data_IF_155538585402
#
_entry.id   IF_155538585402
#
_cell.length_a   1.000
_cell.length_b   1.000
_cell.length_c   1.000
_cell.angle_alpha   90.00
_cell.angle_beta   90.00
_cell.angle_gamma   90.00
#
_symmetry.space_group_name_H-M   'P 1'
#
loop_
_entity.id
_entity.type
_entity.pdbx_description
1 polymer ?
#
# COMPACT_ATOMS: atom_id res chain seq x y z
N UNK A 1 -7.53 -11.20 19.44
CA UNK A 1 -7.96 -11.77 18.35
C UNK A 1 -6.85 -12.82 17.52
N UNK A 2 -6.46 -14.43 17.22
CA UNK A 2 -6.01 -14.98 16.72
C UNK A 2 -5.53 -14.57 15.33
N UNK A 3 -4.24 -14.54 15.16
CA UNK A 3 -4.00 -13.81 13.29
C UNK A 3 -4.77 -14.86 12.82
N UNK A 4 -4.71 -15.15 11.33
CA UNK A 4 -5.21 -16.04 10.47
C UNK A 4 -4.20 -16.99 10.33
N UNK A 5 -3.10 -17.27 10.87
CA UNK A 5 -2.01 -18.29 10.77
C UNK A 5 -2.11 -19.17 11.95
N UNK A 6 -2.17 -18.22 13.25
CA UNK A 6 -2.71 -18.90 14.39
C UNK A 6 -3.97 -19.56 14.29
N UNK A 7 -5.28 -18.71 14.32
CA UNK A 7 -6.07 -20.27 13.64
C UNK A 7 -5.96 -21.32 12.73
N UNK A 8 -5.23 -20.85 11.50
CA UNK A 8 -4.87 -22.44 11.16
C UNK A 8 -3.81 -23.46 11.04
N UNK A 9 -2.71 -22.64 12.41
CA UNK A 9 -1.71 -23.40 13.14
C UNK A 9 -2.90 -24.16 14.17
N UNK A 10 -3.30 -23.54 14.56
CA UNK A 10 -4.35 -24.35 15.99
C UNK A 10 -5.60 -25.45 15.55
N UNK A 11 -6.21 -24.98 14.11
CA UNK A 11 -6.98 -25.89 14.07
C UNK A 11 -6.50 -27.40 12.61
N UNK A 12 -5.66 -26.96 12.16
CA UNK A 12 -5.09 -27.76 11.19
C UNK A 12 -3.47 -28.25 11.03
N UNK A 13 -2.77 -27.55 12.13
CA UNK A 13 -1.42 -28.35 12.51
C UNK A 13 -0.26 -27.79 11.25
N UNK A 14 0.79 -27.64 11.74
CA UNK A 14 1.96 -26.89 11.16
C UNK A 14 2.40 -27.69 9.64
N UNK A 15 1.79 -28.96 9.64
CA UNK A 15 2.18 -29.73 8.29
C UNK A 15 1.53 -29.34 6.87
N UNK A 16 0.63 -28.34 6.79
CA UNK A 16 -0.66 -27.70 5.63
C UNK A 16 0.49 -26.97 5.02
N UNK A 17 0.61 -26.54 3.80
CA UNK A 17 1.14 -25.48 2.85
C UNK A 17 -0.41 -24.93 1.97
N UNK A 18 -0.26 -23.35 1.82
CA UNK A 18 -1.02 -22.39 1.25
C UNK A 18 -1.06 -22.45 -0.21
N UNK A 19 -2.02 -22.79 -0.83
CA UNK A 19 -2.15 -22.72 -2.40
C UNK A 19 -2.95 -21.63 -2.52
N UNK A 20 -3.15 -20.92 -4.18
CA UNK A 20 -4.17 -20.19 -4.66
C UNK A 20 -4.21 -20.78 -5.98
N UNK A 21 -5.82 -20.90 -6.36
CA UNK A 21 -6.61 -21.08 -7.37
C UNK A 21 -7.61 -20.18 -7.94
N UNK A 22 -7.35 -19.70 -9.41
CA UNK A 22 -8.26 -19.10 -10.13
C UNK A 22 -9.10 -19.82 -11.07
N UNK A 23 -10.48 -19.28 -10.66
CA UNK A 23 -11.46 -20.67 -11.19
C UNK A 23 -13.15 -19.50 -11.55
N UNK A 24 -13.21 -19.43 -12.72
CA UNK A 24 -14.77 -18.71 -13.26
C UNK A 24 -15.69 -18.47 -11.93
N UNK A 25 -15.94 -17.52 -11.30
CA UNK A 25 -17.51 -17.30 -10.15
C UNK A 25 -17.99 -18.50 -10.73
N UNK A 26 -18.58 -18.74 -12.23
CA UNK A 26 -20.10 -19.55 -12.40
C UNK A 26 -19.75 -20.81 -12.00
N UNK A 27 -18.26 -21.33 -11.61
CA UNK A 27 -18.14 -22.92 -11.64
C UNK A 27 -17.69 -23.07 -10.27
N UNK A 28 -17.93 -22.20 -9.79
CA UNK A 28 -17.29 -22.45 -8.55
C UNK A 28 -18.54 -21.85 -7.37
N UNK A 29 -19.87 -21.68 -7.86
CA UNK A 29 -20.61 -21.27 -7.11
C UNK A 29 -21.95 -21.69 -7.27
N UNK A 30 -22.70 -22.63 -6.51
CA UNK A 30 -23.69 -23.44 -6.61
C UNK A 30 -25.19 -22.31 -7.31
N UNK A 31 -25.72 -23.06 -8.13
CA UNK A 31 -26.55 -22.11 -9.29
C UNK A 31 -27.99 -21.48 -8.40
N UNK A 32 -27.51 -22.00 -7.44
CA UNK A 32 -29.02 -21.30 -6.49
C UNK A 32 -28.55 -20.25 -5.98
N UNK A 33 -27.38 -19.76 -5.80
CA UNK A 33 -26.70 -18.37 -4.93
C UNK A 33 -25.98 -17.60 -6.43
N UNK A 34 -25.92 -18.16 -7.36
CA UNK A 34 -25.20 -17.62 -8.75
C UNK A 34 -25.62 -16.28 -8.81
N UNK A 35 -26.70 -15.81 -9.54
CA UNK A 35 -27.42 -14.80 -9.85
C UNK A 35 -27.11 -13.59 -8.71
N UNK A 36 -28.36 -14.10 -7.28
CA UNK A 36 -27.92 -13.26 -6.62
C UNK A 36 -26.57 -12.67 -5.74
N UNK A 37 -25.48 -13.55 -5.81
CA UNK A 37 -24.33 -13.50 -4.96
C UNK A 37 -23.34 -12.96 -6.18
N UNK A 38 -23.53 -13.02 -7.44
CA UNK A 38 -22.84 -12.13 -8.58
C UNK A 38 -23.15 -10.60 -8.30
N UNK A 39 -24.59 -10.58 -8.63
CA UNK A 39 -24.76 -8.90 -8.42
C UNK A 39 -24.51 -8.44 -7.52
N UNK A 40 -24.32 -8.94 -6.44
CA UNK A 40 -24.32 -8.00 -4.45
C UNK A 40 -22.36 -7.68 -5.00
N UNK A 41 -21.73 -8.56 -5.39
CA UNK A 41 -20.66 -8.46 -5.62
C UNK A 41 -20.03 -7.65 -5.64
N UNK A 42 -20.68 -7.32 -7.12
CA UNK A 42 -20.54 -6.34 -8.70
C UNK A 42 -20.77 -4.93 -7.95
N UNK A 43 -21.95 -4.86 -7.21
CA UNK A 43 -22.39 -3.33 -6.24
C UNK A 43 -21.45 -3.33 -5.07
N UNK A 44 -20.71 -4.15 -4.50
CA UNK A 44 -20.23 -4.46 -3.31
C UNK A 44 -18.67 -3.43 -3.90
N UNK A 45 -18.23 -4.02 -4.91
CA UNK A 45 -16.99 -3.91 -5.53
C UNK A 45 -16.84 -2.45 -6.36
N UNK A 46 -18.10 -2.08 -6.56
CA UNK A 46 -18.42 -0.45 -7.24
C UNK A 46 -18.52 0.30 -5.91
N UNK A 47 -18.89 -0.09 -5.29
CA UNK A 47 -19.55 1.02 -3.98
C UNK A 47 -18.10 1.07 -3.11
N UNK A 48 -17.13 -0.03 -3.03
CA UNK A 48 -16.01 -0.01 -2.46
C UNK A 48 -14.79 0.47 -3.07
N UNK A 49 -14.83 0.65 -4.44
CA UNK A 49 -13.81 0.96 -5.20
C UNK A 49 -14.02 2.76 -5.24
N UNK A 50 -15.42 3.06 -5.49
CA UNK A 50 -15.91 4.10 -5.12
C UNK A 50 -15.50 4.88 -3.68
N UNK A 51 -15.80 4.26 -3.00
CA UNK A 51 -15.00 5.09 -1.13
C UNK A 51 -13.85 4.92 -1.35
N UNK A 52 -12.80 4.03 -1.75
CA UNK A 52 -11.59 4.38 -1.53
C UNK A 52 -11.18 5.04 -2.49
N UNK A 53 -11.24 5.21 -3.78
CA UNK A 53 -10.44 6.34 -4.16
C UNK A 53 -10.70 7.56 -4.00
N UNK A 54 -12.02 8.06 -3.28
CA UNK A 54 -12.05 9.16 -2.73
C UNK A 54 -11.51 9.50 -1.34
N UNK A 55 -11.25 8.42 -0.46
CA UNK A 55 -10.88 8.46 0.27
C UNK A 55 -8.81 8.39 0.05
N UNK A 56 -8.62 8.03 -0.99
CA UNK A 56 -6.93 8.55 -1.49
C UNK A 56 -6.84 9.37 -1.50
N UNK A 57 -7.81 10.45 -2.60
CA UNK A 57 -7.56 11.87 -2.87
C UNK A 57 -7.84 12.92 -1.92
N UNK A 58 -8.39 12.50 -1.04
CA UNK A 58 -8.42 13.45 0.00
C UNK A 58 -6.70 13.30 0.79
N UNK A 59 -6.44 11.85 1.45
CA UNK A 59 -5.21 11.58 2.21
C UNK A 59 -4.03 11.95 1.33
N UNK A 60 -4.18 11.79 -0.22
CA UNK A 60 -2.77 12.05 -0.44
C UNK A 60 -2.64 13.34 -0.78
N UNK A 61 -3.77 14.57 -0.61
CA UNK A 61 -3.64 16.03 -0.63
C UNK A 61 -3.36 16.24 0.84
N UNK A 62 -4.10 15.76 1.61
CA UNK A 62 -3.71 15.83 2.92
C UNK A 62 -2.40 15.80 3.56
N UNK A 63 -1.67 14.76 2.99
CA UNK A 63 -0.22 14.12 3.52
C UNK A 63 0.91 15.24 2.83
N UNK A 64 0.48 15.30 1.30
CA UNK A 64 1.16 16.33 0.43
C UNK A 64 1.29 17.93 1.30
N UNK A 65 0.14 18.47 1.91
CA UNK A 65 0.38 19.30 3.06
C UNK A 65 0.81 19.41 3.98
N UNK A 66 1.20 18.10 4.69
CA UNK A 66 1.42 18.35 6.21
C UNK A 66 3.02 18.58 6.38
N UNK A 67 3.11 19.34 7.42
CA UNK A 67 4.56 19.73 8.02
C UNK A 67 5.72 18.64 8.83
N UNK A 68 4.65 17.94 9.33
CA UNK A 68 4.81 16.40 10.08
C UNK A 68 4.12 15.09 9.93
N UNK A 69 4.82 14.25 9.58
CA UNK A 69 4.23 12.92 8.62
C UNK A 69 4.11 11.94 10.29
N UNK A 70 2.78 11.27 10.31
CA UNK A 70 2.58 10.23 11.48
C UNK A 70 2.25 8.73 10.60
N UNK A 71 2.56 8.01 11.53
CA UNK A 71 2.22 6.67 11.21
C UNK A 71 0.70 5.86 11.39
N UNK A 72 0.09 6.79 11.12
CA UNK A 72 -1.84 6.65 11.36
C UNK A 72 -2.27 6.07 9.60
N UNK A 73 -1.58 6.61 8.80
CA UNK A 73 -1.97 6.29 7.29
C UNK A 73 -1.70 4.84 6.78
N UNK A 74 -0.59 4.45 7.76
CA UNK A 74 -0.24 2.91 7.38
C UNK A 74 -0.87 1.73 8.17
N UNK A 75 -1.99 2.03 8.89
CA UNK A 75 -2.96 1.45 9.82
C UNK A 75 -4.60 1.21 9.26
N UNK A 76 -4.69 0.07 9.00
CA UNK A 76 -6.16 -0.33 8.59
C UNK A 76 -7.47 0.81 9.43
N UNK A 77 -7.12 0.68 10.64
CA UNK A 77 -8.61 1.93 11.25
C UNK A 77 -8.08 3.02 11.33
N UNK A 78 -7.32 3.63 10.53
CA UNK A 78 -7.20 4.91 10.20
C UNK A 78 -7.71 5.15 8.89
N UNK A 79 -7.32 4.66 7.41
CA UNK A 79 -8.30 3.98 6.51
C UNK A 79 -9.67 4.10 6.56
N UNK A 80 -10.39 3.26 7.69
CA UNK A 80 -11.63 3.06 7.45
C UNK A 80 -12.44 4.58 8.26
N UNK A 81 -11.83 5.09 9.57
CA UNK A 81 -12.02 6.35 9.41
C UNK A 81 -12.24 6.99 8.82
N UNK A 82 -11.61 7.51 7.63
CA UNK A 82 -11.31 7.79 6.16
C UNK A 82 -12.21 7.83 5.46
N UNK A 83 -12.64 6.16 5.25
CA UNK A 83 -14.14 5.80 4.69
C UNK A 83 -14.91 6.23 4.91
N UNK A 84 -15.29 6.02 6.71
CA UNK A 84 -16.38 7.03 7.06
C UNK A 84 -16.54 8.71 6.71
N UNK A 85 -15.55 9.17 7.14
CA UNK A 85 -16.14 10.38 6.27
C UNK A 85 -16.08 10.81 4.62
N UNK A 86 -15.60 10.23 4.15
CA UNK A 86 -16.26 10.00 2.65
C UNK A 86 -17.66 9.56 2.53
N UNK A 87 -17.92 8.42 3.63
CA UNK A 87 -19.48 8.49 3.28
C UNK A 87 -20.52 9.12 4.10
N UNK A 88 -20.30 10.45 4.66
CA UNK A 88 -20.79 11.32 5.40
C UNK A 88 -21.12 10.48 6.83
N UNK A 89 -20.35 9.61 7.42
CA UNK A 89 -20.88 9.04 8.66
C UNK A 89 -19.74 9.86 10.05
N UNK A 90 -20.16 9.62 10.74
CA UNK A 90 -19.03 9.86 11.78
C UNK A 90 -18.44 8.93 12.03
N UNK A 91 -16.79 9.39 12.68
CA UNK A 91 -16.15 8.37 12.51
C UNK A 91 -16.28 7.80 14.13
N UNK A 92 -16.40 6.39 14.07
CA UNK A 92 -16.75 6.22 15.43
C UNK A 92 -15.02 5.84 16.44
N UNK A 93 -13.83 5.94 16.21
CA UNK A 93 -12.80 5.89 16.47
C UNK A 93 -11.94 7.22 16.42
N UNK A 94 -12.40 8.43 17.11
CA UNK A 94 -11.48 9.79 16.52
C UNK A 94 -10.16 9.48 17.04
N UNK A 95 -9.64 8.49 18.13
CA UNK A 95 -8.17 8.76 18.53
C UNK A 95 -7.41 7.64 17.48
N UNK A 96 -7.72 7.33 16.24
CA UNK A 96 -6.73 7.06 15.47
C UNK A 96 -6.81 7.94 14.01
N UNK A 97 -7.50 8.86 14.24
CA UNK A 97 -7.20 10.13 13.67
C UNK A 97 -6.26 11.19 14.17
N UNK A 98 -5.39 11.58 13.24
CA UNK A 98 -4.03 13.04 13.95
C UNK A 98 -5.07 14.25 14.02
N UNK A 99 -4.34 15.17 14.55
CA UNK A 99 -4.88 16.43 15.16
C UNK A 99 -4.70 17.35 13.82
N UNK A 100 -6.17 17.88 13.82
CA UNK A 100 -6.16 19.09 12.10
C UNK A 100 -6.50 17.68 11.14
N UNK A 101 -6.49 16.88 11.08
CA UNK A 101 -7.16 16.17 10.00
C UNK A 101 -8.65 16.38 9.55
N UNK A 102 -10.04 16.68 10.65
CA UNK A 102 -10.90 16.75 10.35
C UNK A 102 -10.91 18.34 9.93
N UNK A 103 -10.60 19.01 10.61
CA UNK A 103 -10.33 20.51 9.86
C UNK A 103 -9.64 20.49 8.06
N UNK A 104 -9.37 19.74 8.16
CA UNK A 104 -9.07 19.46 6.67
C UNK A 104 -9.82 18.70 5.74
N UNK A 105 -10.13 17.86 6.28
CA UNK A 105 -11.67 17.31 5.67
C UNK A 105 -12.54 18.35 5.33
N UNK A 106 -12.82 19.05 6.85
CA UNK A 106 -14.14 19.86 6.27
C UNK A 106 -14.01 20.78 5.28
N UNK A 107 -12.69 21.06 5.50
CA UNK A 107 -12.14 22.30 4.16
C UNK A 107 -12.20 21.53 2.83
N UNK A 108 -11.85 20.65 2.52
CA UNK A 108 -11.47 19.33 1.57
C UNK A 108 -13.03 19.38 0.88
N UNK A 109 -13.55 18.84 1.45
CA UNK A 109 -15.23 18.57 0.82
C UNK A 109 -15.77 19.72 0.79
N UNK A 110 -16.05 20.73 1.52
CA UNK A 110 -16.38 22.28 0.85
C UNK A 110 -15.87 22.83 -0.52
N UNK A 111 -14.72 22.49 -0.70
CA UNK A 111 -13.69 22.93 -2.09
C UNK A 111 -14.69 22.10 -3.07
N UNK A 112 -14.53 20.70 -2.59
CA UNK A 112 -14.88 19.12 -3.12
C UNK A 112 -16.00 18.34 -3.21
N UNK A 113 -17.30 19.07 -3.16
CA UNK A 113 -18.46 18.53 -3.08
C UNK A 113 -18.64 16.96 -3.53
N UNK A 114 -18.32 17.08 -4.38
CA UNK A 114 -18.15 15.19 -4.96
C UNK A 114 -17.55 14.46 -4.21
N UNK A 115 -16.62 14.56 -3.40
CA UNK A 115 -16.24 13.64 -2.55
C UNK A 115 -16.96 13.16 -1.59
N UNK A 116 -18.29 13.41 -1.29
CA UNK A 116 -19.13 12.45 -0.61
C UNK A 116 -19.82 11.73 -1.36
N UNK A 117 -19.22 10.43 -0.89
CA UNK A 117 -20.07 9.25 -1.32
C UNK A 117 -21.42 9.08 -0.89
N UNK A 118 -22.79 9.14 -1.49
CA UNK A 118 -23.98 9.48 -1.14
C UNK A 118 -24.72 8.13 -1.19
N UNK A 119 -24.41 6.85 -2.09
CA UNK A 119 -25.13 6.28 -2.15
C UNK A 119 -25.00 5.17 -1.02
N UNK A 120 -26.31 4.62 -0.14
CA UNK A 120 -26.16 3.70 0.76
C UNK A 120 -25.56 2.64 0.39
N UNK A 121 -24.65 2.11 1.18
CA UNK A 121 -23.41 0.79 1.16
C UNK A 121 -25.01 -0.47 1.18
N UNK A 122 -24.95 -1.38 0.43
CA UNK A 122 -25.69 -3.13 0.78
C UNK A 122 -25.10 -3.38 1.94
N UNK A 123 -25.79 -4.04 2.77
CA UNK A 123 -26.03 -4.65 4.30
C UNK A 123 -24.79 -5.33 3.79
N UNK A 124 -23.77 -6.16 4.82
CA UNK A 124 -22.13 -6.63 4.68
C UNK A 124 -21.15 -5.91 4.06
N UNK A 125 -21.22 -5.02 3.61
CA UNK A 125 -20.32 -4.38 2.27
C UNK A 125 -19.17 -3.89 3.28
N UNK A 126 -19.72 -3.22 4.87
CA UNK A 126 -18.92 -3.00 5.92
C UNK A 126 -17.58 -3.81 6.00
N UNK A 127 -17.52 -5.13 5.92
CA UNK A 127 -16.60 -5.98 6.44
C UNK A 127 -15.53 -6.34 4.55
N UNK A 128 -16.09 -5.52 3.65
CA UNK A 128 -15.20 -5.82 2.13
C UNK A 128 -14.53 -4.08 2.51
N UNK A 129 -15.45 -3.36 3.21
CA UNK A 129 -14.67 -2.26 2.79
C UNK A 129 -13.56 -2.45 4.36
N UNK A 130 -13.64 -2.46 5.15
CA UNK A 130 -12.72 -3.49 6.35
C UNK A 130 -11.51 -4.08 5.67
N UNK A 131 -11.83 -5.03 4.85
CA UNK A 131 -10.39 -5.45 4.23
C UNK A 131 -10.07 -4.85 3.32
N UNK A 132 -10.52 -3.62 2.59
CA UNK A 132 -9.81 -2.87 1.63
C UNK A 132 -9.03 -1.97 2.15
N UNK A 133 -9.43 -1.55 3.10
CA UNK A 133 -8.68 -0.50 4.38
C UNK A 133 -7.60 -1.43 4.68
N UNK A 134 -7.16 -2.69 5.31
CA UNK A 134 -6.15 -3.68 5.04
C UNK A 134 -5.31 -3.29 3.92
N UNK A 135 -5.67 -3.55 2.65
CA UNK A 135 -5.06 -3.47 1.65
C UNK A 135 -4.53 -1.93 1.21
N UNK A 136 -5.06 -1.14 1.75
CA UNK A 136 -4.71 0.49 1.34
C UNK A 136 -3.74 0.70 2.57
N UNK A 137 -3.76 -0.22 4.07
CA UNK A 137 -2.60 0.31 4.38
C UNK A 137 -1.63 -0.24 3.88
N UNK A 138 -1.59 -1.86 3.74
CA UNK A 138 -0.33 -2.17 2.85
C UNK A 138 0.47 -1.59 1.63
N UNK A 139 -0.25 -1.06 0.80
CA UNK A 139 -0.04 -0.72 -0.30
C UNK A 139 0.21 0.63 0.07
N UNK A 140 -0.10 1.12 0.78
CA UNK A 140 0.59 2.51 1.22
C UNK A 140 2.56 2.43 1.94
N UNK A 141 2.12 1.41 2.53
CA UNK A 141 3.63 0.78 3.38
C UNK A 141 4.39 0.34 2.56
N UNK A 142 4.07 -0.58 1.41
CA UNK A 142 4.75 -1.00 0.24
C UNK A 142 5.49 -0.12 -0.92
N UNK A 143 4.43 1.05 -1.19
CA UNK A 143 4.72 1.96 -1.61
C UNK A 143 6.36 2.86 -1.23
N UNK A 144 6.01 2.75 0.15
CA UNK A 144 7.84 3.51 0.52
C UNK A 144 8.57 2.19 0.56
N UNK A 145 8.47 1.15 1.38
CA UNK A 145 9.25 0.40 1.60
C UNK A 145 9.98 -0.42 0.09
N UNK A 146 9.19 -0.94 -1.00
CA UNK A 146 9.71 -1.58 -2.14
C UNK A 146 10.74 0.00 -2.92
N UNK A 147 10.33 0.84 -2.96
CA UNK A 147 10.75 1.76 -3.74
C UNK A 147 12.01 3.15 -3.23
N UNK A 148 11.73 2.29 -1.99
CA UNK A 148 13.12 3.71 -1.09
C UNK A 148 13.93 3.32 -1.20
N UNK A 149 15.09 2.34 -1.74
CA UNK A 149 16.20 2.29 -1.73
C UNK A 149 16.37 2.44 -3.06
N UNK A 150 15.73 2.03 -4.39
CA UNK A 150 15.56 2.93 -6.06
C UNK A 150 15.71 4.31 -5.97
N UNK A 151 15.24 4.99 -5.23
CA UNK A 151 14.26 6.29 -5.67
C UNK A 151 15.80 6.89 -4.89
N UNK A 152 16.20 6.57 -3.53
CA UNK A 152 17.45 7.05 -2.74
C UNK A 152 18.69 6.90 -3.46
N UNK A 153 19.14 5.90 -4.30
CA UNK A 153 20.08 5.39 -5.03
C UNK A 153 20.47 6.51 -6.60
N UNK A 154 18.96 6.03 -7.40
CA UNK A 154 19.05 7.19 -8.36
C UNK A 154 19.30 8.45 -7.78
N UNK A 155 18.95 8.91 -6.55
CA UNK A 155 19.01 10.48 -6.11
C UNK A 155 20.67 11.13 -6.41
N UNK A 156 20.88 9.88 -5.12
CA UNK A 156 22.73 10.22 -4.83
C UNK A 156 23.36 10.21 -6.24
N UNK A 157 22.77 9.37 -6.93
CA UNK A 157 23.77 8.88 -8.58
C UNK A 157 23.56 10.28 -9.01
N UNK A 158 22.57 10.71 -8.92
CA UNK A 158 22.04 12.12 -9.82
C UNK A 158 22.89 13.08 -9.09
N UNK A 159 22.66 13.12 -7.91
CA UNK A 159 23.48 14.27 -6.87
C UNK A 159 25.08 14.45 -7.44
N UNK A 160 25.79 13.31 -7.23
CA UNK A 160 27.23 13.23 -7.35
C UNK A 160 27.38 13.29 -8.49
N UNK A 161 27.11 12.85 -9.74
CA UNK A 161 27.21 13.55 -11.25
C UNK A 161 27.02 15.13 -11.55
N UNK A 162 25.99 15.77 -11.06
CA UNK A 162 26.13 16.53 -11.35
C UNK A 162 26.97 17.56 -10.36
N UNK A 163 27.38 17.33 -9.18
CA UNK A 163 28.79 17.87 -8.68
C UNK A 163 30.08 17.42 -9.23
N UNK A 164 30.38 16.64 -9.98
CA UNK A 164 31.29 16.09 -10.85
C UNK A 164 30.91 15.73 -12.23
N UNK A 165 31.05 16.77 -12.93
CA UNK A 165 30.26 16.66 -14.08
C UNK A 165 31.25 15.60 -15.29
N UNK A 166 32.57 15.63 -14.85
CA UNK A 166 33.44 15.00 -15.45
C UNK A 166 33.82 13.82 -15.28
N UNK A 167 33.57 13.28 -13.89
CA UNK A 167 33.65 12.25 -13.59
C UNK A 167 32.76 11.05 -13.94
N UNK A 168 33.21 10.06 -14.49
CA UNK A 168 33.03 8.66 -14.96
C UNK A 168 31.62 8.04 -14.20
N UNK A 169 30.62 7.44 -15.04
CA UNK A 169 29.24 7.03 -14.26
C UNK A 169 29.86 5.94 -13.28
N UNK A 170 30.91 4.76 -13.92
CA UNK A 170 30.77 3.67 -13.46
C UNK A 170 31.54 4.24 -11.88
N UNK A 171 32.11 5.32 -11.44
CA UNK A 171 33.09 5.66 -10.06
C UNK A 171 31.72 6.88 -9.30
N UNK A 172 31.09 7.41 -10.06
CA UNK A 172 30.01 8.00 -9.25
C UNK A 172 28.92 7.03 -8.78
N UNK A 173 28.93 5.76 -9.60
CA UNK A 173 27.86 4.99 -9.34
C UNK A 173 28.70 4.47 -7.89
N UNK A 174 29.52 4.11 -8.07
CA UNK A 174 31.00 3.26 -6.62
C UNK A 174 30.42 4.26 -5.47
N UNK A 175 30.69 5.70 -5.55
CA UNK A 175 30.77 6.48 -4.54
C UNK A 175 28.88 6.55 -4.03
N UNK A 176 28.40 6.58 -4.77
CA UNK A 176 26.85 6.87 -4.85
C UNK A 176 26.43 5.03 -3.93
N UNK A 177 26.65 4.23 -3.98
CA UNK A 177 26.54 3.05 -3.43
C UNK A 177 26.94 2.60 -2.61
N UNK A 178 28.52 2.67 -2.75
CA UNK A 178 29.14 2.05 -1.13
C UNK A 178 29.61 2.90 -0.27
N UNK A 179 29.73 4.38 -0.56
CA UNK A 179 29.37 5.34 0.21
C UNK A 179 28.25 6.17 0.70
N UNK A 180 27.58 6.96 -0.32
CA UNK A 180 26.90 7.66 0.08
C UNK A 180 25.69 7.22 0.75
N UNK A 181 25.36 5.81 0.17
CA UNK A 181 24.29 5.57 0.46
C UNK A 181 24.04 4.69 2.13
N UNK A 182 24.92 4.26 2.00
CA UNK A 182 25.82 4.10 3.29
C UNK A 182 25.57 4.88 4.54
N UNK A 183 26.38 6.01 4.12
CA UNK A 183 26.54 7.43 4.70
C UNK A 183 24.72 7.85 5.31
N UNK A 184 23.72 8.10 4.31
CA UNK A 184 22.52 8.51 4.10
C UNK A 184 21.67 7.59 5.51
N UNK A 185 22.22 6.44 4.91
CA UNK A 185 21.17 5.70 6.00
C UNK A 185 21.45 4.74 7.03
N UNK A 186 22.92 5.81 7.67
CA UNK A 186 23.25 5.05 8.52
C UNK A 186 23.96 3.48 9.02
N UNK A 187 24.31 3.62 7.69
CA UNK A 187 24.78 1.87 7.84
C UNK A 187 26.46 2.16 7.82
N UNK A 188 27.22 1.28 7.34
CA UNK A 188 28.87 1.28 6.88
C UNK A 188 29.60 1.89 5.89
N UNK A 189 29.75 3.34 6.20
CA UNK A 189 30.21 3.92 4.35
C UNK A 189 31.41 3.50 3.86
N UNK A 190 31.59 2.83 2.91
CA UNK A 190 33.28 3.21 2.45
C UNK A 190 33.41 3.65 1.23
N UNK A 191 34.17 4.43 1.33
CA UNK A 191 35.08 5.23 0.86
C UNK A 191 35.83 4.31 -0.30
N UNK A 192 35.71 4.73 -1.77
CA UNK A 192 36.58 4.00 -3.00
C UNK A 192 37.55 4.24 -3.00
N UNK A 193 39.09 3.54 -3.31
CA UNK A 193 40.26 3.54 -3.19
C UNK A 193 40.50 3.80 -4.72
N UNK A 194 41.68 4.63 -5.02
CA UNK A 194 42.16 4.78 -6.52
C UNK A 194 42.43 6.87 -6.05
N UNK A 195 43.13 7.13 -7.01
CA UNK A 195 44.20 8.15 -7.39
C UNK A 195 42.61 9.44 -7.65
N UNK A 196 41.52 9.00 -8.74
CA UNK A 196 40.36 9.77 -8.63
C UNK A 196 39.58 9.94 -6.84
N UNK A 197 39.61 9.47 -6.22
CA UNK A 197 39.01 9.19 -5.21
C UNK A 197 39.74 9.97 -3.69
N UNK A 198 40.03 11.43 -4.02
CA UNK A 198 40.51 12.13 -3.00
C UNK A 198 39.95 12.67 -1.86
N UNK A 199 40.52 12.65 -0.62
CA UNK A 199 39.84 13.54 0.19
C UNK A 199 39.03 14.61 0.12
N UNK A 200 39.48 15.58 -0.88
CA UNK A 200 38.49 16.55 -1.54
C UNK A 200 37.00 16.21 -1.62
N UNK A 201 37.29 15.46 -2.79
CA UNK A 201 35.96 14.89 -2.82
C UNK A 201 35.27 14.24 -2.45
N UNK A 202 36.03 13.43 -1.30
CA UNK A 202 34.83 12.94 -0.12
C UNK A 202 34.05 13.68 0.58
N UNK A 203 35.04 14.87 0.88
CA UNK A 203 34.24 16.67 1.97
C UNK A 203 33.45 17.01 0.84
N UNK A 204 33.33 17.37 -0.41
CA UNK A 204 32.13 18.06 -1.00
C UNK A 204 31.07 16.63 -1.48
N UNK A 205 31.38 15.48 -1.25
CA UNK A 205 30.31 14.67 -1.24
C UNK A 205 29.67 14.52 -0.01
N UNK A 206 30.45 14.63 0.75
CA UNK A 206 29.74 14.87 2.26
C UNK A 206 28.98 16.19 2.80
N UNK A 207 29.50 16.88 2.33
CA UNK A 207 28.41 18.24 1.82
C UNK A 207 27.45 18.00 1.04
N UNK A 208 27.36 17.44 -0.25
CA UNK A 208 26.27 17.51 -1.06
C UNK A 208 25.23 16.79 -0.34
N UNK A 209 25.37 15.22 0.40
CA UNK A 209 24.61 14.16 0.98
C UNK A 209 23.96 15.12 2.22
N UNK A 210 24.54 15.46 3.31
CA UNK A 210 24.44 16.20 4.76
C UNK A 210 22.60 16.52 4.35
N UNK A 211 21.95 17.50 3.57
CA UNK A 211 20.86 17.28 3.83
C UNK A 211 19.78 15.97 3.65
N UNK A 212 20.01 15.14 2.82
CA UNK A 212 19.72 13.74 3.01
C UNK A 212 19.63 13.04 4.09
N UNK A 213 20.78 13.10 4.91
CA UNK A 213 21.62 12.58 6.11
C UNK A 213 21.09 13.16 7.21
N UNK A 214 20.59 14.21 6.95
CA UNK A 214 19.65 15.10 8.14
C UNK A 214 18.32 14.41 8.73
N UNK A 215 17.75 14.21 6.99
CA UNK A 215 16.46 14.01 7.15
C UNK A 215 16.19 11.69 7.59
N UNK A 216 17.09 11.59 7.65
CA UNK A 216 17.13 10.14 7.73
C UNK A 216 18.38 10.26 9.69
N UNK A 217 17.49 10.12 10.65
CA UNK A 217 17.32 9.99 12.00
C UNK A 217 17.93 8.61 12.56
N UNK A 218 17.42 7.28 11.65
CA UNK A 218 17.60 5.89 12.34
C UNK A 218 18.34 5.22 10.93
N UNK A 219 19.05 4.23 11.55
CA UNK A 219 19.45 3.07 11.00
C UNK A 219 18.15 2.62 9.59
N UNK A 220 18.45 2.52 8.35
CA UNK A 220 17.61 2.18 7.57
C UNK A 220 17.60 0.56 7.45
N UNK A 221 16.86 -0.41 7.26
CA UNK A 221 16.52 -1.53 7.35
C UNK A 221 15.14 -2.04 6.92
N UNK A 222 15.07 -3.42 6.30
CA UNK A 222 13.96 -3.68 5.98
C UNK A 222 12.62 -3.59 7.00
N UNK A 223 13.19 -3.76 8.45
CA UNK A 223 12.09 -4.13 9.12
C UNK A 223 12.11 -2.83 9.52
N UNK A 224 12.82 -1.51 9.59
CA UNK A 224 12.50 -0.36 10.46
C UNK A 224 11.64 0.20 9.36
N UNK A 225 11.76 0.50 7.71
CA UNK A 225 11.21 1.07 6.81
C UNK A 225 9.71 0.20 6.97
N UNK A 226 9.59 -1.08 7.19
CA UNK A 226 8.31 -1.58 7.64
C UNK A 226 7.25 -1.22 8.83
N UNK A 227 8.35 -1.12 9.88
CA UNK A 227 7.55 -0.45 11.47
C UNK A 227 7.22 0.67 11.53
N UNK A 228 7.88 1.55 10.80
CA UNK A 228 7.81 3.42 10.75
C UNK A 228 8.24 3.63 9.78
N UNK A 229 7.04 3.50 8.41
CA UNK A 229 7.19 4.44 6.89
C UNK A 229 7.32 5.26 7.43
N UNK A 230 6.66 6.54 7.74
CA UNK A 230 6.60 7.57 8.13
C UNK A 230 7.66 8.77 8.49
N UNK A 231 8.91 7.75 9.01
CA UNK A 231 9.99 8.02 9.44
C UNK A 231 11.10 8.48 8.08
N UNK A 232 11.01 7.85 7.23
CA UNK A 232 11.44 8.12 5.57
C UNK A 232 10.83 8.95 4.88
N UNK A 233 9.44 9.50 4.79
CA UNK A 233 8.56 9.91 4.02
C UNK A 233 9.03 11.30 3.54
N UNK A 234 9.66 11.97 4.83
CA UNK A 234 10.31 13.55 4.73
C UNK A 234 11.79 13.25 3.38
N UNK A 235 12.61 12.29 3.46
CA UNK A 235 13.49 11.91 2.61
C UNK A 235 12.73 12.22 1.04
N UNK A 236 11.90 10.99 1.03
CA UNK A 236 11.21 10.93 -0.22
C UNK A 236 11.01 12.01 -1.01
N UNK A 237 10.11 12.59 -0.02
CA UNK A 237 9.44 13.97 -0.40
C UNK A 237 10.59 15.14 -0.67
N UNK A 238 11.64 15.28 -0.09
CA UNK A 238 12.73 16.38 -0.21
C UNK A 238 13.29 15.84 -1.60
N UNK A 239 13.61 14.23 -2.27
CA UNK A 239 13.91 14.17 -3.24
C UNK A 239 13.12 14.35 -4.25
N UNK A 240 11.91 14.58 -4.70
CA UNK A 240 10.84 14.95 -5.26
C UNK A 240 10.87 16.45 -5.72
N UNK A 241 10.89 16.78 -4.23
CA UNK A 241 11.05 18.74 -4.30
C UNK A 241 12.53 19.26 -5.15
N UNK A 242 13.62 18.41 -5.01
CA UNK A 242 14.67 18.76 -5.79
C UNK A 242 14.61 18.47 -7.39
N UNK A 243 14.07 17.14 -7.50
CA UNK A 243 13.61 17.10 -8.86
C UNK A 243 12.87 18.12 -9.49
N UNK A 244 11.87 18.88 -8.88
CA UNK A 244 10.80 18.95 -9.44
C UNK A 244 11.35 20.70 -10.01
N UNK A 245 12.18 21.05 -8.60
CA UNK A 245 13.27 22.55 -8.72
C UNK A 245 13.88 22.46 -10.27
N UNK A 246 14.57 21.23 -10.46
CA UNK A 246 15.77 21.12 -11.45
C UNK A 246 14.45 21.28 -12.74
N UNK A 247 13.13 20.53 -13.02
CA UNK A 247 11.73 20.71 -14.11
C UNK A 247 11.88 22.12 -14.04
N UNK A 248 11.58 23.25 -12.95
CA UNK A 248 11.11 24.49 -13.06
C UNK A 248 12.41 25.35 -13.86
N UNK A 249 13.50 25.31 -13.48
CA UNK A 249 14.77 25.90 -13.72
C UNK A 249 15.01 25.36 -15.32
N UNK A 250 14.87 24.39 -15.79
CA UNK A 250 15.30 23.65 -17.06
C UNK A 250 14.71 24.61 -18.16
N UNK A 251 15.82 25.16 -18.94
CA UNK A 251 15.34 25.65 -20.24
C UNK A 251 16.06 24.52 -21.10
N UNK A 252 15.24 24.65 -22.28
CA UNK A 252 15.41 23.38 -23.37
C UNK A 252 16.76 24.04 -24.62
N UNK A 253 17.51 24.49 -24.44
CA UNK A 253 19.11 24.74 -24.76
C UNK A 253 19.67 24.64 -23.66
N UNK A 254 19.83 24.18 -22.92
CA UNK A 254 20.85 23.79 -21.78
C UNK A 254 21.60 22.71 -22.08
N UNK A 255 22.65 23.02 -22.87
CA UNK A 255 23.41 21.73 -23.48
C UNK A 255 24.80 20.90 -22.56
N UNK A 256 24.63 21.85 -21.04
CA UNK A 256 25.40 21.15 -20.22
C UNK A 256 25.29 20.43 -19.11
N UNK A 257 23.96 20.57 -19.16
CA UNK A 257 22.96 19.47 -17.63
C UNK A 257 22.77 18.26 -18.48
N UNK A 258 22.63 17.30 -17.05
CA UNK A 258 22.36 15.72 -17.43
C UNK A 258 21.14 15.79 -17.22
N UNK A 259 20.34 14.52 -18.36
CA UNK A 259 18.90 14.64 -18.92
C UNK A 259 18.28 14.77 -17.38
N UNK A 260 17.07 15.29 -17.69
CA UNK A 260 16.11 15.34 -16.26
C UNK A 260 16.16 13.94 -15.38
N UNK A 261 15.57 14.14 -14.14
CA UNK A 261 15.54 13.32 -13.96
C UNK A 261 14.16 12.58 -13.85
N UNK A 262 13.42 11.93 -13.91
CA UNK A 262 12.20 11.57 -13.55
C UNK A 262 11.74 11.69 -12.72
N UNK A 263 10.60 12.51 -13.03
CA UNK A 263 9.26 12.83 -11.44
C UNK A 263 8.44 11.56 -11.19
N UNK A 264 8.13 11.26 -9.85
CA UNK A 264 7.94 9.98 -9.28
C UNK A 264 6.49 10.47 -8.33
N UNK A 265 6.14 9.76 -8.81
CA UNK A 265 4.44 9.55 -7.26
C UNK A 265 4.95 9.50 -6.15
N UNK A 266 4.85 10.26 -4.94
CA UNK A 266 5.80 9.56 -3.44
C UNK A 266 4.85 8.68 -2.90
N UNK A 267 3.25 8.92 -3.18
CA UNK A 267 2.29 8.24 -2.64
C UNK A 267 1.48 7.32 -3.34
N UNK A 268 0.76 5.88 -3.35
CA UNK A 268 0.11 5.13 -4.44
C UNK A 268 -0.74 6.65 -5.00
N UNK A 269 -1.24 6.29 -6.63
CA UNK A 269 -1.73 6.99 -7.52
C UNK A 269 -3.40 6.16 -7.25
N UNK A 270 -4.01 6.96 -6.35
CA UNK A 270 -5.87 6.74 -6.45
C UNK A 270 -5.94 6.01 -8.07
N UNK A 271 -6.44 4.94 -7.66
CA UNK A 271 -7.40 3.98 -8.56
C UNK A 271 -8.77 3.88 -8.61
N UNK A 272 -9.26 3.75 -9.48
CA UNK A 272 -10.95 3.57 -10.04
C UNK A 272 -10.57 1.74 -10.86
N UNK A 273 -9.41 1.20 -10.33
CA UNK A 273 -8.75 -0.01 -10.84
C UNK A 273 -9.03 -1.05 -9.85
N UNK A 274 -9.70 -0.55 -8.65
CA UNK A 274 -10.17 -1.94 -7.66
C UNK A 274 -10.88 -2.86 -7.89
N UNK A 275 -10.15 -4.05 -8.37
CA UNK A 275 -10.71 -5.05 -9.39
C UNK A 275 -11.86 -6.01 -9.02
N UNK A 276 -11.03 -6.03 -7.30
CA UNK A 276 -11.53 -7.70 -6.52
C UNK A 276 -11.55 -6.71 -4.89
N UNK A 277 -13.06 -7.68 -4.57
CA UNK A 277 -13.48 -7.69 -2.72
C UNK A 277 -12.89 -8.84 -2.27
N UNK A 278 -12.24 -8.97 -1.13
CA UNK A 278 -12.08 -10.37 -0.14
C UNK A 278 -13.39 -10.19 -0.05
N UNK A 279 -13.49 -11.38 0.07
CA UNK A 279 -14.87 -12.13 0.61
C UNK A 279 -14.48 -13.31 1.98
N UNK A 280 -14.82 -13.18 3.04
CA UNK A 280 -14.58 -13.50 4.47
C UNK A 280 -15.87 -14.44 4.86
N UNK A 281 -16.34 -15.70 5.62
CA UNK A 281 -17.46 -16.74 5.99
C UNK A 281 -18.31 -15.42 6.19
N UNK A 282 -17.80 -14.07 7.13
CA UNK A 282 -18.70 -12.64 7.41
C UNK A 282 -19.36 -11.88 6.24
N UNK A 283 -18.53 -11.65 5.62
CA UNK A 283 -18.96 -11.30 4.45
C UNK A 283 -20.04 -11.60 4.07
N UNK A 284 -19.12 -13.00 3.42
CA UNK A 284 -20.20 -14.04 2.89
C UNK A 284 -21.65 -14.60 3.38
N UNK A 285 -21.50 -14.15 4.52
CA UNK A 285 -22.91 -14.35 5.36
C UNK A 285 -24.13 -13.35 4.61
N UNK A 286 -23.85 -12.06 4.92
CA UNK A 286 -24.05 -10.90 4.40
C UNK A 286 -25.25 -11.24 3.03
N UNK A 287 -24.08 -10.98 2.14
CA UNK A 287 -24.42 -11.41 0.72
C UNK A 287 -25.34 -12.68 -0.23
N UNK A 288 -25.56 -13.84 1.15
CA UNK A 288 -25.95 -14.50 1.12
C UNK A 288 -26.96 -14.54 1.44
N UNK A 289 -27.39 -13.09 2.57
CA UNK A 289 -28.91 -12.91 3.94
C UNK A 289 -28.63 -14.24 5.13
N UNK A 290 -27.85 -14.60 5.29
CA UNK A 290 -27.48 -15.55 6.34
C UNK A 290 -27.09 -15.41 7.56
N UNK A 291 -27.24 -16.11 9.25
CA UNK A 291 -26.74 -15.29 10.28
C UNK A 291 -25.35 -15.50 10.34
N UNK A 292 -24.64 -14.83 11.07
CA UNK A 292 -23.30 -15.02 10.81
C UNK A 292 -22.45 -16.03 11.65
N UNK A 293 -21.59 -16.87 10.75
CA UNK A 293 -21.19 -18.30 11.35
C UNK A 293 -20.23 -18.05 12.62
N UNK A 294 -20.35 -18.66 13.39
CA UNK A 294 -19.65 -18.57 14.54
C UNK A 294 -18.90 -19.67 14.55
N UNK A 295 -17.92 -19.45 15.24
CA UNK A 295 -16.36 -20.02 15.18
C UNK A 295 -15.85 -20.62 13.40
N UNK A 296 -14.81 -21.70 13.54
CA UNK A 296 -14.59 -22.37 12.40
C UNK A 296 -15.55 -22.69 11.72
N UNK A 297 -15.79 -23.99 12.11
CA UNK A 297 -16.50 -24.86 11.70
C UNK A 297 -18.17 -24.71 10.57
N UNK A 298 -18.87 -23.35 11.38
CA UNK A 298 -19.74 -22.43 11.30
C UNK A 298 -19.61 -21.44 9.23
N UNK A 299 -18.03 -21.53 9.66
CA UNK A 299 -17.55 -20.50 8.19
C UNK A 299 -17.26 -21.44 7.33
N UNK A 300 -16.71 -22.87 7.78
CA UNK A 300 -16.57 -23.86 6.77
C UNK A 300 -17.60 -24.50 6.00
N UNK A 301 -18.71 -24.69 6.86
CA UNK A 301 -20.29 -24.74 6.65
C UNK A 301 -20.75 -23.79 5.26
N UNK A 302 -20.79 -22.43 5.84
CA UNK A 302 -21.15 -21.88 5.24
C UNK A 302 -20.36 -21.58 3.77
N UNK A 303 -19.23 -21.78 3.49
CA UNK A 303 -18.07 -21.91 2.24
C UNK A 303 -18.54 -22.72 1.64
N UNK A 304 -18.63 -24.06 1.90
CA UNK A 304 -18.75 -25.40 1.16
C UNK A 304 -20.39 -25.45 0.86
N UNK A 305 -20.98 -24.68 1.60
CA UNK A 305 -22.88 -24.64 1.09
C UNK A 305 -23.00 -23.31 -0.10
N UNK A 306 -22.15 -22.58 -0.27
CA UNK A 306 -22.31 -21.33 -1.14
C UNK A 306 -21.52 -21.91 -2.69
N UNK A 307 -20.20 -22.44 -1.98
CA UNK A 307 -19.83 -23.03 -3.19
C UNK A 307 -19.37 -24.58 -3.42
N UNK A 308 -19.16 -24.84 -4.92
CA UNK A 308 -19.38 -26.12 -5.12
C UNK A 308 -17.62 -26.28 -5.48
N UNK A 309 -16.79 -27.32 -4.41
CA UNK A 309 -15.85 -27.61 -4.34
C UNK A 309 -15.68 -29.00 -4.96
N UNK A 310 -16.24 -29.59 -5.33
CA UNK A 310 -16.15 -30.66 -6.54
C UNK A 310 -16.05 -30.70 -7.69
N UNK A 311 -16.02 -29.40 -8.11
CA UNK A 311 -15.20 -28.82 -9.94
C UNK A 311 -13.99 -28.29 -9.58
N UNK A 312 -13.12 -28.41 -8.16
CA UNK A 312 -12.04 -28.07 -8.29
C UNK A 312 -10.73 -29.38 -8.02
N UNK A 313 -11.89 -30.52 -8.25
CA UNK A 313 -10.74 -31.92 -8.01
C UNK A 313 -9.87 -32.23 -7.06
N UNK A 314 -10.68 -31.42 -5.71
CA UNK A 314 -10.16 -31.72 -4.62
C UNK A 314 -10.40 -32.92 -4.13
N UNK A 315 -10.17 -33.94 -3.38
CA UNK A 315 -10.50 -35.28 -2.88
C UNK A 315 -11.52 -35.20 -1.57
N UNK A 316 -12.73 -35.56 -1.39
CA UNK A 316 -13.72 -35.02 -0.46
C UNK A 316 -12.78 -35.80 1.26
N UNK A 317 -11.85 -36.47 1.23
CA UNK A 317 -11.08 -36.71 2.29
C UNK A 317 -10.07 -35.85 2.46
N UNK A 318 -9.78 -34.88 1.50
CA UNK A 318 -8.75 -33.59 2.07
C UNK A 318 -9.56 -32.48 2.06
N UNK A 319 -10.83 -32.60 1.98
CA UNK A 319 -12.06 -31.19 2.44
C UNK A 319 -11.94 -30.64 3.53
N UNK A 320 -11.91 -31.53 4.28
CA UNK A 320 -12.45 -31.08 5.67
C UNK A 320 -11.48 -29.79 6.72
N UNK A 321 -10.47 -29.80 6.00
CA UNK A 321 -9.56 -28.61 6.36
C UNK A 321 -9.12 -27.01 5.75
N UNK A 322 -9.95 -26.78 4.49
CA UNK A 322 -9.69 -25.65 3.64
C UNK A 322 -10.65 -24.90 3.43
N UNK A 323 -10.19 -23.51 4.13
CA UNK A 323 -11.49 -22.06 3.41
C UNK A 323 -12.01 -21.55 4.29
N UNK A 324 -10.95 -19.96 4.77
CA UNK A 324 -11.25 -19.36 5.67
C UNK A 324 -11.71 -17.64 4.83
N UNK A 325 -11.18 -17.66 3.39
CA UNK A 325 -11.00 -16.49 2.76
C UNK A 325 -11.30 -16.47 1.13
N UNK A 326 -11.79 -15.65 0.27
CA UNK A 326 -12.09 -15.93 -1.02
C UNK A 326 -11.64 -14.78 -1.50
N UNK A 327 -10.95 -14.13 -2.84
CA UNK A 327 -10.69 -12.76 -3.59
C UNK A 327 -11.80 -13.26 -4.27
N UNK A 328 -12.64 -12.28 -4.57
CA UNK A 328 -13.24 -12.04 -6.07
C UNK A 328 -13.27 -11.02 -6.84
N UNK A 329 -12.54 -11.25 -8.16
CA UNK A 329 -12.34 -10.12 -9.27
C UNK A 329 -14.15 -10.94 -9.38
N UNK A 330 -14.54 -9.29 -10.59
CA UNK A 330 -15.62 -9.01 -11.56
C UNK A 330 -16.23 -10.40 -12.34
N UNK A 331 -15.20 -11.46 -12.30
CA UNK A 331 -15.64 -12.36 -13.39
C UNK A 331 -14.58 -13.57 -12.55
N UNK A 332 -13.82 -13.64 -11.61
CA UNK A 332 -12.53 -14.68 -11.18
C UNK A 332 -12.74 -14.88 -9.68
N UNK A 333 -12.43 -16.05 -9.20
CA UNK A 333 -12.69 -16.92 -8.10
C UNK A 333 -11.35 -17.01 -7.65
N UNK A 334 -10.52 -16.61 -6.38
CA UNK A 334 -9.63 -17.10 -5.73
C UNK A 334 -9.28 -17.34 -4.61
N UNK A 335 -9.60 -18.34 -4.66
CA UNK A 335 -9.05 -19.21 -3.14
C UNK A 335 -8.03 -19.37 -2.80
N UNK A 336 -7.83 -19.06 -1.63
CA UNK A 336 -6.72 -19.49 -0.45
C UNK A 336 -7.15 -20.34 -0.23
N UNK A 337 -6.29 -21.45 -0.59
CA UNK A 337 -6.24 -22.98 0.54
C UNK A 337 -5.25 -23.43 1.34
#
# INVERSE_FOLDING_TARGET
MLSKNEVFSRNLGQQFKTFTKKLPFDQCVHSSYQSALKSRIISACEDTRQVVFRAQLFINQYILNLKVHSNHIFKQNFWYSICQLVMDKRVTNSAVLPEGLLENWNLFRQSHGSIIYTKKLASGTSQCLSEACVQLATTYTNCIVENFEARLLKYLSYLIQNTFVSMAYQDVKKIAYDYCYQSVCKGEPKWPQGAIFTQETKTAVDEACLPSQQLITTRVTLKELSASPSTFLPCILYILSKYEEEHKEHHAYDVRRLPLPRLFSVLPNPSLHWRFINISANSLSAFVKEPLPRGYNDQLRMFCRVFNFKKLRINRKNLVCRLLTCTILSNLFCLFE
#
